data_IF_069892819457
#
_entry.id   IF_069892819457
#
_cell.length_a   1.000
_cell.length_b   1.000
_cell.length_c   1.000
_cell.angle_alpha   90.00
_cell.angle_beta   90.00
_cell.angle_gamma   90.00
#
_symmetry.space_group_name_H-M   'P 1'
#
loop_
_entity.id
_entity.type
_entity.pdbx_description
1 polymer ?
#
# COMPACT_ATOMS: atom_id res chain seq x y z
N UNK A 1 -2.16 -11.06 -19.42
CA UNK A 1 -2.66 -9.55 -19.45
C UNK A 1 -1.80 -8.71 -18.82
N UNK A 2 -2.04 -7.74 -18.99
CA UNK A 2 -1.25 -6.67 -17.97
C UNK A 2 -1.54 -6.03 -16.81
N UNK A 3 -0.54 -5.80 -16.01
CA UNK A 3 -0.81 -5.70 -14.50
C UNK A 3 -1.56 -4.40 -14.22
N UNK A 4 -2.36 -4.25 -13.08
CA UNK A 4 -2.96 -3.23 -12.86
C UNK A 4 -3.51 -2.58 -11.32
N UNK A 5 -2.94 -1.77 -10.82
CA UNK A 5 -2.94 -1.31 -9.49
C UNK A 5 -4.31 -0.46 -9.37
N UNK A 6 -5.10 -0.66 -8.50
CA UNK A 6 -5.98 -0.15 -7.53
C UNK A 6 -6.38 0.40 -6.89
N UNK A 7 -6.47 1.64 -6.38
CA UNK A 7 -6.43 3.09 -5.29
C UNK A 7 -7.84 2.85 -4.92
N UNK A 8 -8.48 2.53 -3.52
CA UNK A 8 -9.63 2.70 -3.67
C UNK A 8 -10.08 3.85 -2.67
N UNK A 9 -10.82 5.24 -2.96
CA UNK A 9 -11.39 6.26 -2.12
C UNK A 9 -11.71 5.83 -0.86
N UNK A 10 -10.96 5.97 0.19
CA UNK A 10 -11.48 5.02 1.90
C UNK A 10 -11.30 6.71 2.95
N UNK A 11 -11.06 7.97 2.29
CA UNK A 11 -10.71 8.96 3.26
C UNK A 11 -9.01 8.98 3.55
N UNK A 12 -8.91 9.03 4.60
CA UNK A 12 -7.37 8.72 5.18
C UNK A 12 -7.08 7.31 5.05
N UNK A 13 -7.15 6.45 4.76
CA UNK A 13 -7.06 4.70 4.78
C UNK A 13 -6.72 4.23 3.00
N UNK A 14 -6.10 3.05 3.96
CA UNK A 14 -6.00 2.53 2.74
C UNK A 14 -5.83 1.29 2.36
N UNK A 15 -6.38 0.35 0.94
CA UNK A 15 -6.49 -0.37 0.39
C UNK A 15 -6.25 -0.64 -1.04
N UNK A 16 -5.22 -0.99 -1.63
CA UNK A 16 -4.50 -0.63 -2.90
C UNK A 16 -4.86 -2.15 -3.32
N UNK A 17 -5.25 -2.38 -4.37
CA UNK A 17 -5.63 -4.30 -5.07
C UNK A 17 -4.37 -4.21 -6.19
N UNK A 18 -3.51 -5.29 -6.26
CA UNK A 18 -2.81 -5.34 -7.67
C UNK A 18 -3.08 -6.81 -8.28
N UNK A 19 -3.77 -6.15 -9.27
CA UNK A 19 -3.53 -7.15 -10.48
C UNK A 19 -3.08 -7.83 -11.60
N UNK A 20 -1.84 -9.18 -11.02
CA UNK A 20 -0.86 -9.08 -11.71
C UNK A 20 -0.78 -9.82 -13.04
N UNK A 21 -0.29 -9.98 -14.04
CA UNK A 21 -0.16 -10.04 -15.42
C UNK A 21 -0.98 -12.10 -15.79
N UNK A 22 -0.46 -12.76 -14.55
CA UNK A 22 -0.61 -14.27 -14.33
C UNK A 22 -2.41 -14.42 -13.48
N UNK A 23 -2.89 -13.26 -13.61
CA UNK A 23 -4.09 -13.36 -12.38
C UNK A 23 -3.68 -13.56 -10.90
N UNK A 24 -2.60 -13.49 -10.29
CA UNK A 24 -2.83 -13.09 -9.03
C UNK A 24 -3.14 -11.77 -8.10
N UNK A 25 -3.99 -12.40 -6.95
CA UNK A 25 -4.69 -10.87 -7.21
C UNK A 25 -3.78 -10.66 -5.44
N UNK A 26 -3.20 -9.30 -5.42
CA UNK A 26 -3.13 -9.08 -3.78
C UNK A 26 -3.96 -8.22 -3.43
N UNK A 27 -3.70 -7.83 -2.01
CA UNK A 27 -4.15 -6.43 -1.30
C UNK A 27 -2.82 -6.27 -0.45
N UNK A 28 -2.47 -4.27 -0.89
CA UNK A 28 -1.76 -3.80 0.09
C UNK A 28 -2.54 -2.93 1.02
N UNK A 29 -2.41 -3.37 2.60
CA UNK A 29 -3.12 -2.89 3.44
C UNK A 29 -5.11 -3.16 3.14
N UNK A 30 -5.79 -3.19 4.10
CA UNK A 30 -7.41 -3.19 4.32
C UNK A 30 -7.96 -2.71 5.02
N UNK A 31 -8.87 -1.29 4.61
CA UNK A 31 -9.55 -0.39 5.77
C UNK A 31 -10.82 -0.06 4.99
N UNK A 32 -11.92 -1.15 5.42
CA UNK A 32 -13.63 -0.39 5.24
C UNK A 32 -14.14 0.30 6.59
N UNK A 33 -13.32 1.95 5.90
CA UNK A 33 -13.20 2.82 7.14
C UNK A 33 -14.92 3.41 6.36
N UNK A 34 -15.69 2.82 5.68
CA UNK A 34 -17.24 3.81 5.56
C UNK A 34 -17.87 3.96 6.67
N UNK A 35 -18.65 5.15 7.01
CA UNK A 35 -19.45 5.23 7.81
C UNK A 35 -20.81 4.83 7.11
N UNK A 36 -21.52 4.10 7.70
CA UNK A 36 -22.91 3.23 7.12
C UNK A 36 -24.35 3.72 7.25
N UNK A 37 -23.71 4.57 8.82
CA UNK A 37 -24.65 5.52 9.36
C UNK A 37 -25.07 7.25 8.88
N UNK A 38 -23.73 7.21 8.11
CA UNK A 38 -23.82 8.86 7.53
C UNK A 38 -24.11 8.92 6.06
N UNK A 39 -25.33 8.75 5.57
CA UNK A 39 -25.59 9.05 4.22
C UNK A 39 -24.53 10.16 3.29
N UNK A 40 -23.94 10.76 4.24
CA UNK A 40 -22.91 11.79 2.95
C UNK A 40 -21.75 10.96 3.38
N UNK A 41 -21.43 9.86 3.77
CA UNK A 41 -19.93 9.32 3.63
C UNK A 41 -19.99 8.90 2.02
N UNK A 42 -18.72 9.77 1.62
CA UNK A 42 -18.22 9.49 0.15
C UNK A 42 -17.32 8.10 -0.41
N UNK A 43 -16.73 7.77 0.60
CA UNK A 43 -16.09 6.38 0.56
C UNK A 43 -17.12 5.03 0.20
N UNK A 44 -16.08 4.27 -0.91
CA UNK A 44 -16.73 3.32 -0.97
C UNK A 44 -17.13 2.34 -0.10
N UNK A 45 -17.93 1.35 -0.86
CA UNK A 45 -18.48 -0.04 -0.12
C UNK A 45 -17.15 -0.81 -0.09
N UNK A 46 -15.86 -1.01 0.58
CA UNK A 46 -15.05 -1.52 0.34
C UNK A 46 -14.92 -3.26 0.29
N UNK A 47 -15.99 -3.97 1.26
CA UNK A 47 -16.23 -4.82 0.86
C UNK A 47 -16.47 -5.24 -0.33
N UNK A 48 -17.89 -4.44 -0.99
CA UNK A 48 -18.57 -4.61 -2.32
C UNK A 48 -18.05 -4.79 -2.98
N UNK A 49 -17.13 -3.91 -3.20
CA UNK A 49 -16.18 -3.31 -4.21
C UNK A 49 -15.49 -4.84 -4.86
N UNK A 50 -14.68 -5.36 -3.66
CA UNK A 50 -13.79 -6.40 -3.64
C UNK A 50 -14.32 -7.46 -3.65
N UNK A 51 -15.70 -7.79 -3.34
CA UNK A 51 -16.31 -8.93 -3.45
C UNK A 51 -17.00 -8.98 -4.72
N UNK A 52 -17.22 -8.03 -5.63
CA UNK A 52 -17.61 -7.65 -7.16
C UNK A 52 -16.26 -8.18 -7.94
N UNK A 53 -15.38 -7.62 -7.84
CA UNK A 53 -14.19 -7.96 -8.44
C UNK A 53 -13.63 -9.81 -8.47
N UNK A 54 -13.93 -10.10 -6.75
CA UNK A 54 -13.50 -11.54 -7.24
C UNK A 54 -14.63 -12.39 -7.54
N UNK A 55 -15.81 -12.43 -7.50
CA UNK A 55 -16.83 -12.85 -8.29
C UNK A 55 -16.37 -12.41 -9.77
N UNK A 56 -16.32 -11.62 -10.05
CA UNK A 56 -15.88 -11.46 -11.64
C UNK A 56 -14.74 -12.34 -12.12
N UNK A 57 -13.74 -12.52 -11.29
CA UNK A 57 -12.23 -13.27 -11.41
C UNK A 57 -12.78 -14.34 -11.17
N UNK A 58 -14.17 -15.01 -10.48
CA UNK A 58 -14.52 -16.51 -10.35
C UNK A 58 -13.75 -17.27 -9.14
N UNK A 59 -13.71 -16.46 -8.69
CA UNK A 59 -12.70 -17.19 -7.40
C UNK A 59 -13.10 -16.53 -5.78
N UNK A 60 -12.63 -16.67 -4.59
CA UNK A 60 -13.04 -16.33 -3.52
C UNK A 60 -11.71 -16.07 -2.66
N UNK A 61 -10.66 -16.08 -2.57
CA UNK A 61 -9.56 -15.44 -1.84
C UNK A 61 -7.92 -14.53 -2.71
N UNK A 62 -7.55 -14.26 -1.87
CA UNK A 62 -6.47 -13.27 -2.51
C UNK A 62 -5.08 -14.18 -2.55
N UNK A 63 -4.08 -14.37 -2.81
CA UNK A 63 -2.92 -14.88 -3.09
C UNK A 63 -1.90 -14.27 -2.15
N UNK A 64 -2.29 -12.63 -2.04
CA UNK A 64 -1.44 -11.79 -0.83
C UNK A 64 -2.29 -11.28 -0.03
N UNK A 65 -2.15 -10.61 1.03
CA UNK A 65 -2.62 -9.80 1.99
C UNK A 65 -1.52 -9.25 2.78
N UNK A 66 -1.01 -8.11 2.32
CA UNK A 66 -0.24 -7.49 3.30
C UNK A 66 -0.79 -6.37 3.93
N UNK A 67 -0.57 -6.67 5.11
CA UNK A 67 -1.00 -5.07 6.59
C UNK A 67 0.66 -4.65 6.03
N UNK A 68 0.81 -3.53 5.78
CA UNK A 68 2.42 -2.92 6.06
C UNK A 68 1.99 -2.43 7.55
N UNK A 69 1.58 -2.26 7.97
CA UNK A 69 1.46 -2.16 10.29
C UNK A 69 0.17 -2.25 10.11
N UNK A 70 -0.17 -2.13 11.79
CA UNK A 70 -1.59 -2.50 12.12
C UNK A 70 -2.31 -1.54 13.17
N UNK A 71 -2.29 0.07 12.26
CA UNK A 71 -3.08 1.06 12.74
C UNK A 71 -4.44 0.68 11.91
N UNK A 72 -5.54 1.40 12.58
CA UNK A 72 -7.00 1.39 12.24
C UNK A 72 -7.14 1.67 10.72
N UNK A 73 -6.72 2.81 10.03
CA UNK A 73 -6.83 3.01 9.00
C UNK A 73 -5.94 2.03 7.54
N UNK A 74 -5.46 1.62 8.60
CA UNK A 74 -4.58 0.05 7.43
C UNK A 74 -5.44 -1.56 7.74
N UNK A 75 -5.77 -1.78 9.03
CA UNK A 75 -6.67 -2.73 9.09
C UNK A 75 -8.11 -2.89 9.79
N UNK A 76 -8.81 -1.94 9.47
CA UNK A 76 -10.36 -1.89 9.91
C UNK A 76 -11.26 -2.32 9.02
N UNK A 77 -12.19 -3.35 10.00
CA UNK A 77 -12.89 -4.07 9.32
C UNK A 77 -12.62 -5.76 8.58
N UNK A 78 -10.90 -6.01 8.58
CA UNK A 78 -10.78 -7.32 8.45
C UNK A 78 -11.35 -8.16 8.88
N UNK A 79 -11.74 -8.16 10.44
CA UNK A 79 -12.37 -9.13 10.90
C UNK A 79 -13.93 -9.65 10.80
N UNK A 80 -13.89 -8.69 9.65
CA UNK A 80 -15.50 -9.18 8.86
C UNK A 80 -15.24 -9.54 7.99
N UNK A 81 -14.38 -9.19 7.07
CA UNK A 81 -14.41 -10.04 5.65
C UNK A 81 -13.23 -11.02 5.15
N UNK A 82 -12.68 -10.94 6.14
CA UNK A 82 -11.62 -12.02 6.16
C UNK A 82 -11.90 -13.19 6.66
N UNK A 83 -11.27 -14.73 6.12
CA UNK A 83 -11.27 -16.01 6.99
C UNK A 83 -9.75 -16.25 7.20
N UNK A 84 -10.02 -15.86 8.39
CA UNK A 84 -9.02 -16.37 9.10
C UNK A 84 -8.81 -17.37 10.14
N UNK A 85 -7.69 -18.60 9.70
CA UNK A 85 -7.06 -19.63 9.78
C UNK A 85 -7.11 -20.23 11.66
N UNK A 86 -6.67 -19.13 12.16
CA UNK A 86 -6.22 -18.97 13.79
C UNK A 86 -7.65 -19.28 14.88
N UNK A 87 -9.09 -19.10 14.18
CA UNK A 87 -9.91 -19.11 15.57
C UNK A 87 -11.11 -19.23 13.94
N UNK A 88 -12.27 -20.16 14.98
CA UNK A 88 -13.35 -20.65 13.70
C UNK A 88 -14.67 -19.44 13.55
N UNK A 89 -14.71 -18.86 14.71
CA UNK A 89 -15.19 -17.50 14.33
C UNK A 89 -15.16 -16.46 13.27
N UNK A 90 -14.22 -16.71 12.13
CA UNK A 90 -13.36 -16.05 11.42
C UNK A 90 -13.64 -16.99 9.93
N UNK A 91 -14.74 -18.11 9.85
CA UNK A 91 -14.56 -19.66 9.19
C UNK A 91 -15.64 -19.13 8.74
N UNK A 92 -16.03 -18.35 7.98
CA UNK A 92 -17.50 -19.03 7.03
C UNK A 92 -17.36 -18.40 5.69
N UNK A 93 -18.27 -19.37 5.07
CA UNK A 93 -18.40 -19.37 3.50
C UNK A 93 -18.15 -17.69 2.82
N UNK A 94 -19.14 -16.39 3.99
CA UNK A 94 -18.95 -15.53 2.67
C UNK A 94 -17.71 -14.60 2.98
N UNK A 95 -16.85 -14.80 3.61
CA UNK A 95 -15.92 -14.13 3.87
C UNK A 95 -14.32 -14.79 2.87
N UNK A 96 -13.66 -14.04 2.88
CA UNK A 96 -12.19 -14.01 1.77
C UNK A 96 -11.48 -14.33 2.25
N UNK A 97 -11.13 -15.45 1.44
CA UNK A 97 -9.43 -16.29 1.80
C UNK A 97 -8.26 -15.34 1.68
N UNK A 98 -7.61 -15.70 2.30
CA UNK A 98 -5.87 -15.54 2.69
C UNK A 98 -5.26 -16.33 2.34
N UNK A 99 -4.44 -16.52 0.81
CA UNK A 99 -3.51 -17.51 0.60
C UNK A 99 -2.20 -17.28 1.36
N UNK A 100 -1.31 -16.18 1.14
CA UNK A 100 -0.18 -15.88 2.43
C UNK A 100 -0.56 -14.66 3.05
N UNK A 101 -0.26 -14.59 4.20
CA UNK A 101 -0.14 -12.66 4.98
C UNK A 101 1.06 -12.42 4.89
N UNK A 102 1.29 -11.18 4.14
CA UNK A 102 2.36 -10.34 4.62
C UNK A 102 2.30 -9.52 6.02
N UNK A 103 3.13 -9.38 6.81
CA UNK A 103 3.02 -8.46 7.87
C UNK A 103 4.72 -8.23 8.06
N UNK A 104 4.99 -6.77 8.96
CA UNK A 104 6.31 -6.48 9.25
C UNK A 104 6.49 -7.40 10.80
N UNK A 105 8.15 -8.16 11.19
CA UNK A 105 7.61 -8.52 12.48
C UNK A 105 7.15 -7.51 13.65
N UNK A 106 6.90 -6.49 13.51
CA UNK A 106 6.32 -5.53 14.16
C UNK A 106 4.78 -6.25 14.51
N UNK A 107 4.13 -6.22 14.02
CA UNK A 107 2.39 -6.71 14.15
C UNK A 107 2.68 -8.10 14.59
N UNK A 108 3.60 -8.95 14.61
CA UNK A 108 4.08 -10.66 15.32
C UNK A 108 4.10 -9.87 17.30
N UNK A 109 4.92 -9.16 16.98
CA UNK A 109 5.32 -8.65 18.63
C UNK A 109 4.66 -7.88 19.13
N UNK A 110 3.78 -7.26 18.41
CA UNK A 110 2.84 -5.71 19.37
C UNK A 110 2.07 -6.50 20.56
N UNK A 111 2.28 -6.14 21.32
CA UNK A 111 1.04 -6.13 22.86
C UNK A 111 0.16 -4.85 22.76
N UNK A 112 -0.44 -5.75 23.61
CA UNK A 112 -1.71 -4.53 24.05
C UNK A 112 -2.91 -4.26 22.60
N UNK A 113 -2.60 -5.60 21.76
CA UNK A 113 -3.97 -4.99 20.63
C UNK A 113 -4.99 -5.38 20.96
N UNK A 114 -5.93 -4.63 20.37
CA UNK A 114 -7.32 -4.80 20.50
C UNK A 114 -8.04 -5.16 19.13
N UNK A 115 -9.55 -5.24 18.70
CA UNK A 115 -9.84 -5.31 17.58
C UNK A 115 -9.91 -5.53 16.30
N UNK A 116 -9.51 -5.02 14.99
CA UNK A 116 -8.64 -5.48 14.06
C UNK A 116 -6.94 -6.06 13.86
N UNK A 117 -6.78 -5.42 14.80
CA UNK A 117 -5.07 -5.40 14.98
C UNK A 117 -5.01 -6.58 15.65
N UNK A 118 -5.54 -6.77 17.07
CA UNK A 118 -5.21 -7.99 17.63
C UNK A 118 -5.68 -9.36 16.48
N UNK A 119 -6.78 -9.27 15.71
CA UNK A 119 -6.98 -10.52 14.75
C UNK A 119 -5.96 -11.02 14.30
N UNK A 120 -5.48 -9.72 13.20
CA UNK A 120 -4.38 -9.96 12.21
C UNK A 120 -3.01 -10.61 13.08
N UNK A 121 -2.69 -9.95 14.05
CA UNK A 121 -1.46 -10.63 14.81
C UNK A 121 -1.76 -11.97 15.53
N UNK A 122 -2.69 -12.66 15.76
CA UNK A 122 -3.22 -13.86 16.23
C UNK A 122 -3.37 -14.51 14.93
N UNK A 123 -3.72 -13.72 13.96
CA UNK A 123 -3.47 -15.13 12.27
C UNK A 123 -2.07 -15.18 12.22
N UNK A 124 -1.44 -14.01 11.95
CA UNK A 124 0.39 -13.63 11.74
C UNK A 124 0.57 -15.07 12.33
N UNK A 125 0.67 -14.79 14.19
CA UNK A 125 0.94 -15.66 15.21
C UNK A 125 0.84 -17.43 14.62
N UNK A 126 -0.18 -17.34 14.34
CA UNK A 126 -0.70 -18.69 14.14
C UNK A 126 -0.06 -19.36 12.92
N UNK A 127 0.05 -18.56 11.80
CA UNK A 127 0.50 -18.87 10.69
C UNK A 127 1.91 -19.54 10.80
N UNK A 128 1.86 -19.17 11.15
CA UNK A 128 4.23 -18.14 11.73
C UNK A 128 4.56 -19.83 12.48
N UNK A 129 3.52 -19.80 13.67
CA UNK A 129 4.14 -21.01 14.45
C UNK A 129 4.01 -22.50 13.32
N UNK A 130 2.69 -22.58 12.18
CA UNK A 130 2.57 -23.36 11.75
C UNK A 130 3.43 -23.70 10.30
N UNK A 131 4.41 -22.66 10.17
CA UNK A 131 5.44 -22.55 9.08
C UNK A 131 4.84 -22.57 8.04
N UNK A 132 3.36 -21.85 7.76
CA UNK A 132 2.94 -22.15 6.06
C UNK A 132 1.93 -20.56 5.80
N UNK A 133 1.98 -20.28 4.85
CA UNK A 133 0.65 -19.50 4.55
C UNK A 133 0.83 -17.62 4.84
N UNK A 134 2.56 -17.62 5.26
CA UNK A 134 3.22 -16.28 6.34
C UNK A 134 4.09 -15.39 5.14
N UNK A 135 4.26 -14.89 5.43
CA UNK A 135 5.67 -13.83 5.00
C UNK A 135 5.96 -12.90 6.31
N UNK A 136 7.14 -13.27 6.68
CA UNK A 136 6.94 -11.81 7.93
C UNK A 136 8.28 -10.50 7.22
N UNK A 137 8.31 -9.53 6.94
CA UNK A 137 9.64 -8.53 7.29
C UNK A 137 9.94 -8.02 7.85
N UNK A 138 11.65 -8.21 8.08
CA UNK A 138 12.67 -7.94 8.83
C UNK A 138 12.46 -9.61 10.05
N UNK A 139 13.94 -9.09 10.64
CA UNK A 139 14.65 -10.39 11.73
C UNK A 139 14.94 -9.70 13.20
N UNK A 140 14.26 -8.53 13.92
CA UNK A 140 15.24 -8.29 15.00
C UNK A 140 15.13 -9.21 15.87
N UNK A 141 15.72 -9.11 16.76
CA UNK A 141 16.42 -9.91 18.44
C UNK A 141 15.29 -10.33 18.78
N UNK A 142 14.08 -9.90 18.72
CA UNK A 142 12.74 -9.72 19.70
C UNK A 142 11.67 -10.31 18.86
N UNK A 143 12.06 -10.92 17.65
CA UNK A 143 11.38 -11.90 16.74
C UNK A 143 11.99 -13.71 17.31
N UNK A 144 13.13 -13.11 17.43
CA UNK A 144 14.09 -14.75 17.98
C UNK A 144 13.73 -15.29 19.30
N UNK A 145 13.71 -14.12 20.36
CA UNK A 145 12.97 -14.48 21.38
C UNK A 145 11.48 -15.01 21.41
N UNK A 146 11.00 -14.53 20.50
CA UNK A 146 9.17 -14.81 20.58
C UNK A 146 9.48 -16.63 19.72
N UNK A 147 10.14 -16.33 19.08
CA UNK A 147 10.25 -17.66 18.53
C UNK A 147 10.83 -18.85 19.29
N UNK A 148 11.57 -18.34 20.16
CA UNK A 148 12.20 -19.53 21.17
C UNK A 148 11.23 -19.74 22.21
N UNK A 149 10.61 -18.41 22.91
CA UNK A 149 9.47 -18.84 23.51
C UNK A 149 8.46 -20.00 23.38
N UNK A 150 8.30 -19.85 22.02
CA UNK A 150 7.29 -20.77 21.49
C UNK A 150 7.42 -22.08 21.04
N UNK A 151 8.61 -22.61 21.60
CA UNK A 151 9.38 -23.66 21.00
C UNK A 151 10.03 -23.75 19.51
N UNK A 152 9.93 -22.71 18.71
CA UNK A 152 10.42 -22.67 17.42
C UNK A 152 12.12 -22.06 17.75
N UNK A 153 12.58 -22.34 15.97
CA UNK A 153 14.11 -21.42 16.01
C UNK A 153 14.15 -20.44 15.08
N UNK A 154 14.73 -18.93 14.80
CA UNK A 154 14.85 -18.92 13.59
C UNK A 154 15.07 -19.42 12.40
N UNK A 155 15.95 -20.33 12.38
CA UNK A 155 16.49 -21.03 11.15
C UNK A 155 15.36 -21.99 10.60
N UNK A 156 14.47 -22.45 11.53
CA UNK A 156 13.10 -23.29 11.36
C UNK A 156 11.87 -22.47 10.79
N UNK A 157 12.45 -21.07 10.69
CA UNK A 157 10.93 -19.85 10.06
C UNK A 157 11.95 -19.25 9.00
N UNK A 158 13.33 -19.40 8.90
CA UNK A 158 14.19 -18.61 7.86
C UNK A 158 13.73 -18.23 6.47
N UNK A 159 12.67 -19.24 5.97
CA UNK A 159 12.84 -19.46 4.81
C UNK A 159 10.93 -18.67 4.61
N UNK A 160 10.43 -18.10 5.36
CA UNK A 160 9.18 -17.04 5.68
C UNK A 160 9.79 -15.65 6.04
N UNK A 161 11.13 -15.61 6.28
CA UNK A 161 11.42 -14.36 6.74
C UNK A 161 11.97 -13.66 5.44
N UNK A 162 11.68 -11.98 5.24
CA UNK A 162 12.65 -11.42 4.28
C UNK A 162 12.68 -10.02 4.64
N UNK A 163 14.01 -9.57 4.55
CA UNK A 163 14.51 -8.44 4.90
C UNK A 163 14.60 -7.01 4.10
N UNK A 164 14.82 -6.02 5.03
CA UNK A 164 14.91 -4.88 3.95
C UNK A 164 16.43 -5.32 3.17
N UNK A 165 16.31 -4.87 1.87
CA UNK A 165 17.50 -5.00 0.89
C UNK A 165 17.54 -6.60 0.17
N UNK A 166 15.87 -7.30 0.17
CA UNK A 166 15.79 -8.39 -0.13
C UNK A 166 14.37 -8.01 -1.15
N UNK A 167 14.36 -9.29 -2.18
CA UNK A 167 13.30 -9.25 -2.94
C UNK A 167 12.74 -10.50 -2.16
N UNK A 168 11.03 -10.61 -2.28
CA UNK A 168 10.00 -11.21 -1.90
C UNK A 168 10.24 -12.27 -3.07
N UNK A 169 10.51 -13.92 -2.25
CA UNK A 169 10.65 -14.66 -3.39
C UNK A 169 9.16 -15.49 -4.32
N UNK A 170 9.32 -15.75 -5.09
CA UNK A 170 7.89 -16.50 -6.10
C UNK A 170 7.28 -15.85 -6.43
N UNK A 171 8.11 -14.22 -6.84
CA UNK A 171 7.99 -13.36 -7.97
C UNK A 171 9.43 -12.41 -8.81
N UNK A 172 8.96 -12.82 -10.01
CA UNK A 172 10.27 -12.40 -10.93
C UNK A 172 9.64 -11.85 -11.79
N UNK A 173 10.79 -10.61 -12.81
CA UNK A 173 10.59 -9.89 -14.08
C UNK A 173 10.19 -10.76 -14.96
N UNK A 174 10.85 -12.27 -14.89
CA UNK A 174 11.01 -12.92 -15.96
C UNK A 174 9.78 -14.07 -15.92
N UNK A 175 9.19 -14.18 -14.60
CA UNK A 175 8.07 -15.16 -14.21
C UNK A 175 6.89 -14.76 -15.00
N UNK A 176 5.80 -15.39 -14.86
CA UNK A 176 4.72 -15.29 -15.67
C UNK A 176 3.79 -14.26 -14.79
N UNK A 177 3.85 -14.05 -13.41
CA UNK A 177 3.74 -12.58 -12.99
C UNK A 177 4.15 -11.19 -13.53
N UNK A 178 5.48 -11.44 -14.02
CA UNK A 178 6.25 -10.02 -14.39
C UNK A 178 6.35 -9.17 -13.69
N UNK A 179 6.61 -9.27 -12.48
CA UNK A 179 6.79 -8.24 -11.14
C UNK A 179 7.86 -9.09 -10.05
N UNK A 180 8.27 -8.04 -9.53
CA UNK A 180 9.24 -8.62 -8.39
C UNK A 180 9.42 -7.40 -7.37
N UNK A 181 9.43 -7.69 -6.01
CA UNK A 181 9.12 -7.17 -4.87
C UNK A 181 10.32 -6.69 -3.97
N UNK A 182 11.03 -5.40 -3.92
CA UNK A 182 12.11 -4.98 -3.03
C UNK A 182 11.70 -4.62 -1.98
N UNK A 183 12.01 -5.43 -0.70
CA UNK A 183 11.61 -4.85 0.80
C UNK A 183 12.83 -3.46 1.27
N UNK A 184 12.30 -2.59 1.23
CA UNK A 184 12.83 -1.35 2.01
C UNK A 184 13.26 -1.38 3.54
N UNK A 185 11.92 -1.81 4.45
CA UNK A 185 11.80 -1.93 5.52
C UNK A 185 11.24 -2.88 6.07
N UNK A 186 10.66 -3.16 7.05
CA UNK A 186 11.53 -2.48 8.32
C UNK A 186 12.66 -2.97 8.48
N UNK A 187 14.15 -2.06 9.20
CA UNK A 187 14.83 -2.65 9.41
C UNK A 187 15.09 -3.15 10.85
N UNK A 188 15.55 -4.36 10.86
CA UNK A 188 16.00 -5.20 12.16
C UNK A 188 16.02 -4.56 12.93
N UNK A 189 17.96 -3.41 12.99
CA UNK A 189 18.67 -3.01 13.72
C UNK A 189 17.77 -1.86 14.19
N UNK A 190 17.34 -0.92 13.52
CA UNK A 190 15.89 -0.35 14.49
C UNK A 190 14.98 -0.46 14.88
N UNK A 191 14.24 -1.70 14.94
CA UNK A 191 13.45 -2.65 15.40
C UNK A 191 14.27 -2.98 17.05
N UNK A 192 15.56 -3.31 17.01
CA UNK A 192 16.19 -3.97 18.30
C UNK A 192 16.53 -2.34 19.15
N UNK A 193 16.63 -1.31 18.82
CA UNK A 193 17.04 -0.17 19.73
C UNK A 193 15.46 0.42 19.92
N UNK A 194 14.39 0.05 19.58
CA UNK A 194 12.97 0.53 20.10
C UNK A 194 12.89 -0.33 21.48
N UNK A 195 12.00 0.49 21.80
CA UNK A 195 11.88 -0.49 23.27
C UNK A 195 10.24 -0.94 22.95
N UNK A 196 9.57 -0.11 22.38
CA UNK A 196 8.70 -0.30 22.11
C UNK A 196 7.83 -0.11 20.40
N UNK A 197 7.01 -0.79 20.38
CA UNK A 197 6.91 -1.04 18.64
C UNK A 197 6.61 0.44 18.07
N UNK A 198 7.15 1.25 17.05
CA UNK A 198 6.48 1.82 16.63
C UNK A 198 5.99 1.85 14.98
N UNK A 199 4.93 1.40 14.78
CA UNK A 199 4.20 1.23 13.86
C UNK A 199 4.39 1.51 12.52
N UNK A 200 4.09 2.86 12.53
CA UNK A 200 4.65 3.56 11.19
C UNK A 200 5.67 3.35 10.55
N UNK A 201 6.85 3.36 11.91
CA UNK A 201 8.34 3.60 11.43
C UNK A 201 8.98 2.15 10.90
N UNK A 202 8.12 0.78 12.05
CA UNK A 202 8.67 -0.76 11.35
C UNK A 202 7.68 -1.26 10.33
N UNK A 203 7.12 -0.36 9.43
CA UNK A 203 6.15 -0.85 8.27
C UNK A 203 6.59 -1.88 7.13
N UNK A 204 6.37 -1.85 6.27
CA UNK A 204 6.87 -2.41 4.60
C UNK A 204 6.25 -1.23 4.00
N UNK A 205 7.69 -1.35 3.26
CA UNK A 205 8.31 -0.21 2.76
C UNK A 205 8.93 -0.92 1.70
N UNK A 206 8.30 -1.08 0.27
CA UNK A 206 8.83 -1.79 -0.98
C UNK A 206 8.89 -1.20 -2.36
N UNK A 207 9.37 -1.57 -3.35
CA UNK A 207 8.94 -1.20 -4.74
C UNK A 207 8.67 -2.33 -5.56
N UNK A 208 7.41 -2.25 -6.23
CA UNK A 208 6.81 -2.99 -7.32
C UNK A 208 7.57 -2.88 -8.41
N UNK A 209 8.75 -3.64 -9.49
CA UNK A 209 9.07 -3.42 -10.28
C UNK A 209 8.26 -4.44 -11.10
N UNK A 210 8.03 -3.86 -12.09
CA UNK A 210 6.91 -4.80 -13.50
C UNK A 210 7.77 -4.60 -14.77
N UNK A 211 7.63 -5.88 -15.36
CA UNK A 211 7.93 -5.67 -17.01
C UNK A 211 6.54 -6.19 -17.69
N UNK A 212 7.16 -5.37 -18.67
CA UNK A 212 5.65 -5.40 -20.10
C UNK A 212 6.72 -5.23 -21.59
N UNK A 213 6.95 -5.80 -21.91
CA UNK A 213 7.49 -5.94 -23.23
C UNK A 213 8.69 -5.77 -23.20
N UNK A 214 9.72 -4.63 -23.22
CA UNK A 214 11.06 -4.20 -22.89
C UNK A 214 11.01 -3.20 -21.66
N UNK A 215 9.82 -2.76 -21.26
CA UNK A 215 10.09 -1.71 -20.40
C UNK A 215 9.64 -2.09 -19.10
N UNK A 216 10.93 -1.81 -17.98
CA UNK A 216 10.21 -1.56 -16.65
C UNK A 216 9.53 -0.56 -16.16
N UNK A 217 8.86 -0.87 -15.21
CA UNK A 217 7.72 0.32 -14.63
C UNK A 217 7.75 0.30 -13.10
N UNK A 218 8.21 1.11 -12.37
CA UNK A 218 8.40 1.09 -10.72
C UNK A 218 7.56 1.80 -10.00
N UNK A 219 7.12 0.80 -9.28
CA UNK A 219 5.82 1.27 -8.52
C UNK A 219 6.53 1.20 -6.37
N UNK A 220 6.67 2.60 -6.06
CA UNK A 220 7.42 3.05 -4.98
C UNK A 220 5.99 3.05 -3.84
N UNK A 221 6.13 1.86 -2.84
CA UNK A 221 4.93 1.85 -1.70
C UNK A 221 5.65 2.27 -0.53
N UNK A 222 5.64 3.59 0.19
CA UNK A 222 6.34 4.09 1.02
C UNK A 222 5.58 3.97 2.74
N UNK A 223 4.10 3.14 2.75
CA UNK A 223 3.33 3.25 3.76
C UNK A 223 3.46 4.46 4.69
N UNK A 224 3.67 4.35 5.88
CA UNK A 224 3.36 5.90 7.07
C UNK A 224 4.36 6.22 7.24
N UNK A 225 5.82 6.01 6.99
CA UNK A 225 7.24 6.55 7.19
C UNK A 225 7.39 7.39 6.99
N UNK A 226 8.24 8.02 7.93
CA UNK A 226 8.31 9.72 8.28
C UNK A 226 9.69 10.10 7.72
N UNK A 227 10.30 11.33 7.16
CA UNK A 227 11.72 11.68 6.45
C UNK A 227 13.07 11.10 7.69
N UNK A 228 12.88 10.75 8.10
CA UNK A 228 14.13 9.90 9.17
C UNK A 228 13.67 8.71 8.82
N UNK A 229 13.03 8.01 8.42
CA UNK A 229 13.12 6.67 7.72
C UNK A 229 13.35 6.49 6.12
N UNK A 230 12.84 7.59 5.53
CA UNK A 230 13.10 7.88 4.01
C UNK A 230 14.74 7.96 3.91
N UNK A 231 15.10 8.77 5.16
CA UNK A 231 16.95 9.54 5.12
C UNK A 231 17.44 7.83 5.43
N UNK A 232 17.13 7.32 6.56
CA UNK A 232 17.82 5.58 6.40
C UNK A 232 17.57 4.72 5.18
N UNK A 233 16.40 4.83 4.56
CA UNK A 233 16.13 3.89 3.56
C UNK A 233 17.28 4.52 2.38
N UNK A 234 17.29 5.79 1.65
CA UNK A 234 18.20 6.96 1.15
C UNK A 234 19.34 6.27 0.97
N UNK A 235 20.05 6.39 2.54
CA UNK A 235 21.55 6.25 2.86
C UNK A 235 22.19 5.20 2.67
N UNK A 236 21.12 3.76 3.46
CA UNK A 236 21.25 2.69 2.85
C UNK A 236 21.25 2.47 1.93
N UNK A 237 20.41 2.59 1.08
CA UNK A 237 20.42 2.28 -0.78
C UNK A 237 21.99 2.78 -1.07
N UNK A 238 22.37 4.19 -1.16
CA UNK A 238 23.43 4.35 -1.93
C UNK A 238 24.75 4.11 -1.11
N UNK A 239 24.89 3.63 0.23
CA UNK A 239 25.59 2.88 0.75
C UNK A 239 25.44 1.61 -0.12
N UNK A 240 24.86 0.75 -0.45
CA UNK A 240 24.87 -0.54 -0.69
C UNK A 240 24.87 -0.37 -2.28
N UNK A 241 24.94 0.89 -3.24
CA UNK A 241 24.96 0.85 -4.82
C UNK A 241 23.33 0.27 -5.14
N UNK A 242 22.84 0.40 -4.46
CA UNK A 242 21.07 -0.15 -4.85
C UNK A 242 20.17 1.01 -5.22
N UNK A 243 20.79 2.01 -5.79
CA UNK A 243 19.96 3.78 -6.25
C UNK A 243 18.95 3.06 -6.84
N UNK A 244 19.12 2.29 -7.69
CA UNK A 244 18.00 2.12 -8.64
C UNK A 244 17.12 1.11 -8.66
N UNK A 245 16.85 0.99 -6.65
CA UNK A 245 15.57 0.39 -6.19
C UNK A 245 14.66 1.10 -5.50
N UNK A 246 15.23 2.67 -5.75
CA UNK A 246 14.34 3.69 -5.37
C UNK A 246 13.52 4.27 -6.46
N UNK A 247 13.89 3.78 -7.54
CA UNK A 247 12.89 4.75 -8.95
C UNK A 247 11.92 4.74 -8.95
N UNK A 248 11.45 5.16 -9.38
CA UNK A 248 9.44 5.45 -9.24
C UNK A 248 9.06 6.14 -10.73
N UNK A 249 8.14 5.36 -11.54
CA UNK A 249 7.30 5.97 -12.13
C UNK A 249 5.59 5.93 -11.38
N UNK A 250 5.42 4.98 -10.20
CA UNK A 250 4.00 5.03 -9.29
C UNK A 250 4.96 5.68 -8.13
N UNK A 251 4.17 6.78 -7.07
CA UNK A 251 4.42 6.82 -5.83
C UNK A 251 3.10 7.01 -4.87
N UNK A 252 3.17 6.35 -4.41
CA UNK A 252 2.13 6.12 -3.05
C UNK A 252 2.70 7.04 -1.96
N UNK A 253 2.36 8.11 -2.03
CA UNK A 253 3.71 9.25 -1.10
C UNK A 253 3.18 9.02 0.24
N UNK A 254 3.67 8.92 1.47
CA UNK A 254 3.45 8.24 2.44
C UNK A 254 2.66 8.97 3.20
N UNK A 255 2.29 8.44 4.27
CA UNK A 255 1.18 8.89 5.22
C UNK A 255 0.55 9.58 5.03
N UNK A 256 -0.34 9.41 3.85
CA UNK A 256 -2.01 10.18 3.57
C UNK A 256 -1.23 11.42 3.41
N UNK A 257 0.24 11.77 2.89
CA UNK A 257 0.03 13.19 2.11
C UNK A 257 0.96 13.77 3.96
N UNK A 258 1.27 13.80 4.84
CA UNK A 258 1.85 14.05 5.40
C UNK A 258 3.60 15.05 5.41
N UNK A 259 3.21 16.24 6.05
CA UNK A 259 4.40 16.69 5.94
C UNK A 259 5.87 15.77 6.82
N UNK A 260 5.64 15.21 7.79
CA UNK A 260 6.56 14.54 8.68
C UNK A 260 7.24 14.04 6.96
N UNK A 261 6.69 13.26 6.29
CA UNK A 261 7.22 12.43 5.60
C UNK A 261 8.11 13.20 4.41
N UNK A 262 8.13 14.47 4.65
CA UNK A 262 9.15 15.67 3.70
C UNK A 262 10.41 15.89 4.32
N UNK A 263 9.67 16.67 6.10
CA UNK A 263 10.88 16.95 6.68
C UNK A 263 10.17 17.30 7.89
N UNK A 264 10.79 18.22 8.91
CA UNK A 264 10.98 18.12 10.42
C UNK A 264 9.57 18.94 10.60
N UNK A 265 9.59 20.06 9.65
CA UNK A 265 8.52 21.45 9.89
C UNK A 265 7.46 21.60 8.82
N UNK A 266 6.61 21.29 9.15
CA UNK A 266 4.95 21.64 8.62
C UNK A 266 5.28 22.80 6.97
N UNK A 267 5.73 23.94 7.58
CA UNK A 267 6.11 24.89 6.91
C UNK A 267 4.29 25.63 6.48
N UNK A 268 5.21 27.30 6.04
CA UNK A 268 3.26 27.91 5.31
C UNK A 268 2.58 27.51 4.56
N UNK A 269 3.12 27.45 3.17
CA UNK A 269 2.71 27.12 2.01
C UNK A 269 3.65 25.94 1.55
N UNK A 270 4.95 25.55 1.96
CA UNK A 270 5.02 24.36 0.86
C UNK A 270 6.03 23.85 2.11
N UNK A 271 6.33 22.53 2.36
CA UNK A 271 6.51 22.03 3.45
C UNK A 271 8.15 21.72 2.59
N UNK A 272 9.34 22.17 3.49
CA UNK A 272 10.65 21.79 2.90
C UNK A 272 11.44 20.52 3.57
N UNK A 273 11.60 19.90 2.08
CA UNK A 273 11.92 18.64 2.43
C UNK A 273 13.46 18.47 3.35
N UNK A 274 14.14 17.21 3.48
CA UNK A 274 15.56 16.91 3.87
C UNK A 274 16.01 16.80 3.01
N UNK A 275 17.25 16.53 2.67
CA UNK A 275 18.29 16.24 1.47
C UNK A 275 17.85 14.89 0.65
N UNK A 276 17.99 14.04 1.68
CA UNK A 276 17.55 12.52 0.82
C UNK A 276 16.02 12.22 0.52
N UNK A 277 14.90 13.20 1.39
CA UNK A 277 13.80 13.33 0.62
C UNK A 277 13.44 13.84 -0.64
N UNK A 278 14.54 14.90 -0.53
CA UNK A 278 14.49 15.93 -2.24
C UNK A 278 15.06 15.24 -2.80
N UNK A 279 16.34 14.19 -2.63
CA UNK A 279 17.09 13.11 -3.88
C UNK A 279 15.92 11.96 -4.52
N UNK A 280 15.14 11.63 -3.11
CA UNK A 280 14.29 10.49 -3.56
C UNK A 280 13.18 11.03 -4.58
N UNK A 281 12.73 12.70 -4.14
CA UNK A 281 11.70 12.78 -4.66
C UNK A 281 11.83 13.26 -5.90
N UNK A 282 13.02 13.98 -5.95
CA UNK A 282 13.42 15.13 -7.16
C UNK A 282 14.30 14.15 -8.41
N UNK A 283 14.84 13.31 -7.98
CA UNK A 283 16.15 12.86 -8.64
C UNK A 283 15.68 11.44 -9.39
N UNK A 284 15.06 10.68 -8.62
CA UNK A 284 14.63 9.16 -8.85
C UNK A 284 13.11 9.08 -9.17
N UNK A 285 12.23 9.66 -9.31
CA UNK A 285 11.02 10.16 -9.56
C UNK A 285 11.38 10.34 -11.54
N UNK A 286 10.38 9.13 -12.05
CA UNK A 286 11.00 8.80 -13.90
C UNK A 286 9.96 10.15 -13.94
N UNK A 287 10.05 10.42 -15.31
CA UNK A 287 9.13 11.56 -15.94
C UNK A 287 7.92 10.56 -16.25
N UNK A 288 6.65 11.65 -16.16
CA UNK A 288 5.43 11.60 -16.39
C UNK A 288 5.31 10.33 -15.83
N UNK A 289 5.55 10.50 -13.99
CA UNK A 289 5.36 9.59 -13.09
C UNK A 289 3.83 9.50 -12.70
N UNK A 290 3.48 8.98 -11.65
CA UNK A 290 1.87 9.24 -10.95
C UNK A 290 2.50 9.46 -9.37
N UNK A 291 2.26 10.28 -8.48
CA UNK A 291 2.16 10.27 -6.65
C UNK A 291 0.55 10.26 -6.66
N UNK A 292 0.16 9.21 -6.01
CA UNK A 292 -1.01 8.84 -5.29
C UNK A 292 -1.14 9.34 -4.08
N UNK A 293 -2.27 10.45 -3.21
CA UNK A 293 -2.11 9.93 -2.30
C UNK A 293 -3.74 9.47 -1.64
N UNK A 294 -3.42 8.43 -0.72
CA UNK A 294 -4.89 7.85 -0.17
C UNK A 294 -5.02 8.49 1.15
N UNK A 295 -5.85 10.00 0.35
CA UNK A 295 -6.30 10.64 1.68
C UNK A 295 -7.40 11.29 1.33
N UNK A 296 -8.12 11.88 2.37
CA UNK A 296 -9.16 12.50 2.48
C UNK A 296 -8.80 14.11 1.18
N UNK A 297 -9.70 14.71 0.89
CA UNK A 297 -9.54 16.12 -0.27
C UNK A 297 -8.65 16.95 0.58
N UNK A 298 -7.67 17.75 0.13
CA UNK A 298 -6.62 18.33 0.67
C UNK A 298 -7.12 19.79 1.41
N UNK A 299 -6.60 20.44 3.02
CA UNK A 299 -7.59 21.30 2.99
C UNK A 299 -7.28 22.51 2.30
N UNK A 300 -8.03 23.05 2.64
CA UNK A 300 -8.29 24.73 2.31
C UNK A 300 -6.98 25.77 3.51
N UNK A 301 -6.48 25.95 2.51
CA UNK A 301 -5.46 26.92 3.42
C UNK A 301 -6.13 28.43 4.60
N UNK A 302 -5.99 27.91 5.63
CA UNK A 302 -6.54 28.79 6.91
C UNK A 302 -7.69 27.89 7.59
N UNK A 303 -8.09 26.91 6.87
CA UNK A 303 -9.29 26.07 7.59
C UNK A 303 -8.94 25.48 8.80
N UNK A 304 -9.42 24.61 9.24
CA UNK A 304 -9.36 23.81 10.86
C UNK A 304 -8.45 22.52 10.51
N UNK A 305 -9.05 21.91 9.03
CA UNK A 305 -8.00 20.89 8.85
C UNK A 305 -6.65 21.39 7.92
N UNK A 306 -6.31 22.63 7.75
CA UNK A 306 -5.09 22.89 7.69
C UNK A 306 -4.22 23.35 8.73
N UNK A 307 -4.84 23.12 9.85
CA UNK A 307 -3.94 23.41 11.22
C UNK A 307 -3.94 21.86 11.88
N UNK A 308 -4.51 21.33 11.46
CA UNK A 308 -4.68 19.83 12.02
C UNK A 308 -2.71 19.40 11.82
N UNK A 309 -2.71 18.90 12.60
CA UNK A 309 -1.35 18.03 12.63
C UNK A 309 -1.58 16.42 12.57
N UNK A 310 -2.88 16.17 11.99
CA UNK A 310 -3.13 14.87 10.92
C UNK A 310 -2.94 15.10 9.77
N UNK A 311 -2.59 14.59 8.92
CA UNK A 311 -2.45 14.35 7.54
C UNK A 311 -4.10 14.17 6.93
N UNK A 312 -3.80 14.41 5.68
CA UNK A 312 -3.08 15.11 4.90
C UNK A 312 -2.73 16.55 4.94
N UNK A 313 -1.58 16.95 4.48
CA UNK A 313 -1.52 18.78 5.09
C UNK A 313 -1.11 19.12 3.70
N UNK A 314 -1.64 20.40 3.44
CA UNK A 314 -1.56 21.29 2.07
C UNK A 314 -0.44 21.66 1.75
N UNK A 315 0.38 21.79 2.49
CA UNK A 315 1.69 22.37 2.20
C UNK A 315 2.55 21.19 1.70
N UNK A 316 2.64 19.84 2.31
CA UNK A 316 3.03 18.46 1.82
C UNK A 316 3.09 18.52 0.36
N UNK A 317 1.64 18.41 -0.18
CA UNK A 317 1.03 18.53 -1.12
C UNK A 317 1.32 19.35 -2.22
N UNK A 318 1.40 20.99 -1.35
CA UNK A 318 2.38 21.37 -2.71
C UNK A 318 3.42 21.36 -2.85
N UNK A 319 4.59 20.73 -2.29
CA UNK A 319 5.71 20.07 -2.62
C UNK A 319 5.31 18.86 -3.69
N UNK A 320 4.65 17.91 -3.04
CA UNK A 320 4.55 16.83 -4.48
C UNK A 320 3.76 17.16 -5.13
N UNK A 321 3.05 18.48 -5.76
CA UNK A 321 2.49 19.05 -7.21
C UNK A 321 3.75 19.61 -7.76
N UNK A 322 4.60 20.50 -6.94
CA UNK A 322 5.53 21.42 -7.53
C UNK A 322 6.60 19.91 -7.95
N UNK A 323 6.96 19.12 -7.26
CA UNK A 323 7.66 17.80 -8.13
C UNK A 323 7.42 17.18 -9.36
N UNK A 324 6.10 16.66 -9.09
CA UNK A 324 5.15 16.26 -10.27
C UNK A 324 5.40 17.07 -11.30
N UNK A 325 4.70 18.61 -11.36
CA UNK A 325 4.75 19.32 -12.44
C UNK A 325 6.11 19.57 -12.92
N UNK A 326 7.41 19.42 -12.25
CA UNK A 326 8.67 19.77 -12.82
C UNK A 326 9.05 18.01 -13.63
N UNK A 327 8.49 17.19 -13.73
CA UNK A 327 8.97 16.16 -14.95
C UNK A 327 7.62 15.96 -15.60
N UNK A 328 6.72 16.60 -15.72
CA UNK A 328 5.37 16.26 -16.51
C UNK A 328 4.44 15.29 -16.15
N UNK A 329 4.21 14.84 -14.86
CA UNK A 329 3.96 14.24 -13.84
C UNK A 329 2.54 14.59 -13.20
N UNK A 330 1.96 14.17 -12.46
CA UNK A 330 0.66 13.90 -11.65
C UNK A 330 0.79 13.53 -10.44
N UNK A 331 -0.14 14.33 -9.37
CA UNK A 331 -0.28 14.47 -8.33
C UNK A 331 -1.89 13.94 -8.03
N UNK A 332 -2.05 12.81 -7.30
CA UNK A 332 -3.66 12.48 -7.26
C UNK A 332 -3.96 12.34 -6.13
N UNK A 333 -5.20 12.03 -5.88
CA UNK A 333 -5.63 12.05 -3.95
C UNK A 333 -7.26 11.36 -4.62
N UNK A 334 -6.97 10.26 -4.02
CA UNK A 334 -8.01 9.09 -4.21
C UNK A 334 -9.45 9.62 -4.04
N UNK A 335 -9.94 10.30 -2.93
CA UNK A 335 -11.06 11.02 -2.46
C UNK A 335 -11.35 12.03 -3.60
N UNK A 336 -10.68 12.41 -4.24
CA UNK A 336 -10.84 13.70 -5.18
C UNK A 336 -11.54 12.95 -6.83
N UNK A 337 -11.22 11.69 -6.89
CA UNK A 337 -11.02 10.84 -8.04
C UNK A 337 -12.51 10.19 -8.55
N UNK A 338 -13.17 10.20 -9.49
CA UNK A 338 -13.06 11.17 -10.95
C UNK A 338 -13.17 12.50 -9.81
N UNK A 339 -14.07 12.70 -9.16
CA UNK A 339 -14.64 13.80 -8.45
C UNK A 339 -14.67 13.53 -6.95
N UNK A 340 -14.50 14.80 -5.92
CA UNK A 340 -14.61 14.44 -4.52
C UNK A 340 -16.05 14.49 -4.39
N UNK A 341 -17.48 14.73 -5.11
CA UNK A 341 -18.37 14.62 -4.85
C UNK A 341 -18.86 12.94 -5.08
N UNK A 342 -18.07 12.09 -6.07
CA UNK A 342 -18.44 10.75 -6.31
C UNK A 342 -17.60 9.93 -6.33
N UNK A 343 -16.41 9.99 -5.46
CA UNK A 343 -14.78 9.62 -6.12
C UNK A 343 -15.24 7.58 -5.97
N UNK A 344 -14.38 7.37 -6.86
CA UNK A 344 -14.37 6.02 -7.49
C UNK A 344 -13.06 5.28 -7.28
N UNK A 345 -12.80 4.08 -7.23
CA UNK A 345 -11.69 3.38 -7.63
C UNK A 345 -10.90 3.90 -8.65
N UNK A 346 -9.09 4.20 -8.91
CA UNK A 346 -8.60 4.44 -9.82
C UNK A 346 -7.50 3.38 -10.07
N UNK A 347 -7.16 3.39 -11.34
CA UNK A 347 -6.35 2.12 -11.63
C UNK A 347 -5.48 2.93 -12.34
N UNK A 348 -4.24 1.77 -12.52
CA UNK A 348 -3.14 2.37 -13.46
C UNK A 348 -3.08 1.29 -13.76
N UNK A 349 -2.64 1.26 -15.25
CA UNK A 349 -2.44 0.02 -15.55
C UNK A 349 -1.17 0.39 -16.36
N UNK A 350 -0.61 -1.27 -16.32
CA UNK A 350 1.19 -1.44 -16.57
C UNK A 350 1.19 -1.81 -18.03
N UNK A 351 1.67 -0.57 -18.68
CA UNK A 351 1.59 -1.14 -20.00
C UNK A 351 3.32 -1.22 -20.79
N UNK A 352 3.88 -1.40 -22.08
CA UNK A 352 5.01 -1.48 -22.89
C UNK A 352 5.20 0.16 -23.09
N UNK A 353 4.07 0.65 -22.80
CA UNK A 353 4.42 2.50 -23.23
C UNK A 353 4.58 3.11 -21.34
N UNK A 354 4.49 1.85 -20.40
CA UNK A 354 4.88 2.59 -18.92
C UNK A 354 3.55 2.39 -18.41
N UNK A 355 3.11 3.64 -16.84
CA UNK A 355 1.97 3.28 -16.14
C UNK A 355 1.19 4.55 -16.92
N UNK A 356 -0.19 4.13 -17.11
CA UNK A 356 -1.64 4.83 -17.45
C UNK A 356 -2.62 4.51 -16.90
N UNK A 357 -2.56 5.83 -16.08
CA UNK A 357 -3.60 6.34 -15.05
C UNK A 357 -5.59 6.03 -16.27
N UNK A 358 -5.73 5.05 -15.84
CA UNK A 358 -7.10 4.93 -16.15
C UNK A 358 -8.15 5.83 -16.00
N UNK A 359 -8.57 6.93 -16.76
CA UNK A 359 -9.81 7.85 -16.52
C UNK A 359 -10.83 7.44 -16.47
N UNK A 360 -11.83 7.12 -15.16
CA UNK A 360 -13.37 6.96 -15.12
C UNK A 360 -14.09 8.18 -15.54
N UNK A 361 -14.33 8.34 -16.50
CA UNK A 361 -15.55 9.25 -16.68
C UNK A 361 -16.44 9.64 -15.46
N UNK A 362 -16.55 10.78 -15.62
CA UNK A 362 -17.73 11.07 -14.18
C UNK A 362 -19.35 10.91 -14.84
N UNK A 363 -19.62 11.17 -16.00
CA UNK A 363 -20.53 10.35 -17.12
C UNK A 363 -20.96 9.51 -17.52
N UNK A 364 -21.43 8.78 -16.53
CA UNK A 364 -22.31 7.20 -16.97
C UNK A 364 -23.50 7.50 -16.61
N UNK A 365 -23.98 8.39 -17.16
CA UNK A 365 -25.70 8.41 -17.65
C UNK A 365 -26.38 7.82 -18.26
N UNK A 366 -26.90 6.66 -18.17
CA UNK A 366 -27.55 5.85 -19.15
C UNK A 366 -26.61 5.23 -20.04
N UNK A 367 -26.70 3.87 -20.26
CA UNK A 367 -26.66 3.40 -21.39
C UNK A 367 -27.53 3.06 -22.84
N UNK A 368 -26.53 4.13 -23.55
CA UNK A 368 -27.38 4.25 -24.55
C UNK A 368 -26.97 2.72 -25.69
N UNK A 369 -27.73 2.15 -25.33
CA UNK A 369 -28.31 0.51 -26.92
C UNK A 369 -27.47 1.62 -27.53
N UNK A 370 -26.25 1.16 -28.50
CA UNK A 370 -26.08 1.19 -29.88
C UNK A 370 -26.47 0.50 -30.54
N UNK A 371 -28.01 0.74 -30.81
CA UNK A 371 -28.87 -0.09 -32.03
C UNK A 371 -27.84 0.04 -33.61
N UNK A 372 -27.02 -1.43 -34.05
CA UNK A 372 -26.56 -0.92 -35.43
C UNK A 372 -27.75 -1.19 -36.57
N UNK A 373 -27.59 -0.18 -37.42
CA UNK A 373 -28.28 0.19 -38.39
C UNK A 373 -28.67 -1.21 -39.33
N UNK A 374 -29.78 -1.70 -39.37
CA UNK A 374 -29.64 -2.82 -40.20
C UNK A 374 -29.79 -2.49 -41.92
N UNK A 375 -28.44 -3.17 -42.81
CA UNK A 375 -28.30 -2.72 -44.19
C UNK A 375 -29.63 -2.83 -44.86
N UNK A 376 -29.96 -2.29 -45.66
CA UNK A 376 -31.14 -2.32 -47.03
C UNK A 376 -31.32 -1.84 -48.15
N UNK A 377 -30.91 -2.53 -49.04
CA UNK A 377 -30.70 -2.36 -50.65
C UNK A 377 -29.40 -2.56 -50.76
#
# INVERSE_FOLDING_TARGET
MTATLTFHPLGNADCTRFDLADGKKLLIDYADMKNRDDPWDRRIDLPAELKADLRAAKRNDYNVVCYTHLDDDHCRGSSEFFWFDHAAKYQSNDRVKIQELWVPAAAILEDGLDDCARVIRQEARHRLKKGLGIRVFSRPAKLKAWLEANGLTLESRAHLITDAGQFVPGFSLFGTERVQFFIHSPFGWRQNDNEVVDRNQDSVVFQATFLEGSRQTHALFMSDIDHESIEQIVKTSKRHKNEDRLLWDIFKVPHHCSYTAIGPEKGVDETKPTDEVKWLCETQGQERHTMMSTSKSMPIKGSDEDKDVQPPHRQASAYYKRVANAKDGQFKVTMDLPSAHKPKPTKIEITDRGARLLTVSATVGTASIVSTPARAG
#
